data_IF_215895866883
#
_entry.id   IF_215895866883
#
_cell.length_a   1.000
_cell.length_b   1.000
_cell.length_c   1.000
_cell.angle_alpha   90.00
_cell.angle_beta   90.00
_cell.angle_gamma   90.00
#
_symmetry.space_group_name_H-M   'P 1'
#
loop_
_entity.id
_entity.type
_entity.pdbx_description
1 polymer ?
#
# COMPACT_ATOMS: atom_id res chain seq x y z
N UNK A 1 47.00 -7.18 -18.18
CA UNK A 1 46.15 -6.05 -17.21
C UNK A 1 46.83 -5.86 -15.86
N UNK A 2 46.67 -4.89 -15.76
CA UNK A 2 47.48 -4.77 -14.04
C UNK A 2 46.59 -5.88 -12.84
N UNK A 3 47.29 -6.53 -12.03
CA UNK A 3 46.58 -6.87 -10.82
C UNK A 3 45.49 -6.44 -10.26
N UNK A 4 45.78 -5.16 -10.39
CA UNK A 4 44.70 -3.96 -9.46
C UNK A 4 43.76 -4.27 -10.51
N UNK A 5 43.49 -3.90 -11.98
CA UNK A 5 42.41 -4.20 -12.81
C UNK A 5 41.46 -5.83 -12.68
N UNK A 6 42.32 -6.55 -12.33
CA UNK A 6 41.79 -7.77 -12.31
C UNK A 6 41.00 -7.44 -11.59
N UNK A 7 41.51 -7.25 -10.09
CA UNK A 7 40.66 -7.44 -8.54
C UNK A 7 39.62 -6.31 -9.14
N UNK A 8 39.35 -5.15 -10.13
CA UNK A 8 38.24 -4.32 -9.83
C UNK A 8 37.28 -5.42 -10.47
N UNK A 9 37.69 -5.52 -11.54
CA UNK A 9 37.02 -6.56 -12.55
C UNK A 9 36.02 -7.77 -11.42
N UNK A 10 36.40 -8.04 -10.76
CA UNK A 10 36.65 -9.22 -9.75
C UNK A 10 35.16 -8.78 -8.82
N UNK A 11 35.86 -7.65 -8.45
CA UNK A 11 34.76 -7.06 -7.34
C UNK A 11 33.49 -6.56 -7.89
N UNK A 12 33.36 -5.66 -8.90
CA UNK A 12 32.13 -5.42 -10.31
C UNK A 12 31.76 -6.80 -10.13
N UNK A 13 32.06 -8.02 -10.85
CA UNK A 13 31.35 -9.40 -10.96
C UNK A 13 30.74 -9.94 -9.31
N UNK A 14 31.53 -9.33 -8.74
CA UNK A 14 30.34 -10.20 -7.08
C UNK A 14 29.30 -9.00 -6.89
N UNK A 15 29.65 -7.57 -7.30
CA UNK A 15 28.74 -6.75 -6.90
C UNK A 15 27.50 -6.95 -7.73
N UNK A 16 27.60 -7.66 -9.18
CA UNK A 16 26.60 -7.72 -10.35
C UNK A 16 25.80 -9.03 -9.89
N UNK A 17 26.61 -10.21 -9.27
CA UNK A 17 26.18 -11.31 -9.15
C UNK A 17 25.29 -11.06 -8.05
N UNK A 18 25.82 -10.26 -6.93
CA UNK A 18 24.77 -10.21 -5.83
C UNK A 18 23.54 -9.57 -5.97
N UNK A 19 23.61 -8.61 -7.21
CA UNK A 19 22.18 -7.52 -7.68
C UNK A 19 21.69 -8.41 -7.85
N UNK A 20 22.32 -9.48 -9.24
CA UNK A 20 20.99 -10.63 -9.65
C UNK A 20 20.31 -11.70 -8.86
N UNK A 21 21.53 -11.97 -7.58
CA UNK A 21 20.24 -12.85 -7.17
C UNK A 21 19.67 -12.12 -6.40
N UNK A 22 19.57 -11.56 -5.35
CA UNK A 22 19.09 -10.83 -4.73
C UNK A 22 17.41 -10.13 -5.27
N UNK A 23 17.73 -9.74 -6.62
CA UNK A 23 16.42 -9.09 -7.20
C UNK A 23 15.36 -10.27 -7.69
N UNK A 24 16.39 -12.09 -7.80
CA UNK A 24 15.59 -12.68 -8.67
C UNK A 24 15.29 -13.94 -7.92
N UNK A 25 15.73 -13.92 -6.49
CA UNK A 25 15.94 -14.81 -5.47
C UNK A 25 14.23 -15.49 -5.55
N UNK A 26 13.81 -16.74 -5.01
CA UNK A 26 12.54 -17.02 -4.47
C UNK A 26 12.19 -16.25 -3.16
N UNK A 27 10.92 -15.79 -3.18
CA UNK A 27 10.95 -15.05 -1.87
C UNK A 27 10.39 -16.51 -0.51
N UNK A 28 10.88 -15.41 0.64
CA UNK A 28 10.30 -17.06 1.80
C UNK A 28 9.00 -17.66 1.65
N UNK A 29 8.96 -18.84 1.74
CA UNK A 29 7.52 -19.72 1.12
C UNK A 29 6.68 -19.34 2.62
N UNK A 30 5.20 -19.16 1.80
CA UNK A 30 3.99 -18.59 2.08
C UNK A 30 3.74 -17.35 2.81
N UNK A 31 4.64 -16.15 1.75
CA UNK A 31 4.72 -14.91 1.55
C UNK A 31 3.48 -14.92 0.92
N UNK A 32 3.83 -14.90 -0.63
CA UNK A 32 2.79 -14.89 -1.90
C UNK A 32 1.98 -15.96 -1.46
N UNK A 33 0.42 -15.87 -1.46
CA UNK A 33 -0.68 -16.09 -1.23
C UNK A 33 -1.70 -15.34 -2.47
N UNK A 34 -2.63 -16.53 -2.92
CA UNK A 34 -3.88 -16.75 -3.55
C UNK A 34 -4.93 -17.35 -2.97
N UNK A 35 -5.51 -16.91 -2.00
CA UNK A 35 -6.48 -17.90 -1.43
C UNK A 35 -7.81 -17.71 -2.63
N UNK A 36 -7.77 -18.79 -3.21
CA UNK A 36 -8.97 -18.60 -4.21
C UNK A 36 -10.23 -17.90 -3.36
N UNK A 37 -11.70 -17.95 -4.36
CA UNK A 37 -12.40 -17.50 -4.28
C UNK A 37 -13.60 -18.16 -2.92
N UNK A 38 -13.78 -17.39 -2.01
CA UNK A 38 -14.24 -18.13 -0.64
C UNK A 38 -15.40 -17.30 -0.13
N UNK A 39 -16.61 -17.85 0.14
CA UNK A 39 -17.42 -16.80 1.02
C UNK A 39 -17.41 -16.05 1.91
N UNK A 40 -17.70 -14.76 2.06
CA UNK A 40 -17.68 -13.48 2.99
C UNK A 40 -18.84 -12.91 3.44
N UNK A 41 -18.67 -12.62 4.71
CA UNK A 41 -19.92 -11.65 4.79
C UNK A 41 -19.47 -11.07 5.59
N UNK A 42 -20.64 -9.65 6.21
CA UNK A 42 -20.10 -8.46 7.17
C UNK A 42 -19.00 -7.25 6.00
N UNK A 43 -19.15 -7.40 4.90
CA UNK A 43 -18.81 -6.61 3.90
C UNK A 43 -18.98 -5.27 3.49
N UNK A 44 -18.37 -4.52 3.88
CA UNK A 44 -18.19 -3.37 4.15
C UNK A 44 -17.29 -2.43 3.22
N UNK A 45 -17.65 -1.52 2.23
CA UNK A 45 -16.28 -0.64 1.88
C UNK A 45 -16.23 0.69 2.63
N UNK A 46 -14.84 1.23 3.16
CA UNK A 46 -15.13 2.20 4.05
C UNK A 46 -14.11 3.11 2.87
N UNK A 47 -14.22 4.36 3.03
CA UNK A 47 -14.06 5.34 2.08
C UNK A 47 -13.75 6.51 2.74
N UNK A 48 -12.23 7.20 2.86
CA UNK A 48 -11.59 8.49 3.16
C UNK A 48 -11.92 8.95 2.00
N UNK A 49 -12.22 10.48 2.01
CA UNK A 49 -12.49 11.83 0.84
C UNK A 49 -11.92 12.85 1.56
N UNK A 50 -11.30 13.38 0.74
CA UNK A 50 -10.92 14.68 0.97
C UNK A 50 -11.34 15.44 -0.30
N UNK A 51 -11.92 16.91 -0.40
CA UNK A 51 -12.33 17.46 -1.25
C UNK A 51 -12.42 18.96 -1.34
N UNK A 52 -12.45 19.95 -2.58
CA UNK A 52 -12.89 20.95 -2.40
C UNK A 52 -14.33 21.71 -2.34
N UNK A 53 -14.29 22.36 -1.52
CA UNK A 53 -15.91 23.02 -1.00
C UNK A 53 -16.21 23.82 -2.21
N UNK A 54 -17.90 24.35 -2.41
CA UNK A 54 -17.51 25.41 -3.46
C UNK A 54 -16.98 26.58 -3.14
N UNK A 55 -17.09 26.90 -1.77
CA UNK A 55 -16.16 28.22 -1.25
C UNK A 55 -14.76 28.23 -1.27
N UNK A 56 -14.06 26.74 -1.94
CA UNK A 56 -12.88 26.79 -1.78
C UNK A 56 -12.08 26.34 -0.65
N UNK A 57 -12.81 25.82 0.31
CA UNK A 57 -12.26 24.93 1.51
C UNK A 57 -11.78 23.67 1.31
N UNK A 58 -11.28 22.99 2.57
CA UNK A 58 -10.96 21.86 2.46
C UNK A 58 -12.26 20.78 3.09
N UNK A 59 -12.61 19.89 2.33
CA UNK A 59 -13.77 18.91 3.20
C UNK A 59 -13.16 17.81 3.07
N UNK A 60 -13.46 17.24 4.79
CA UNK A 60 -12.70 15.85 4.67
C UNK A 60 -14.32 14.96 5.08
N UNK A 61 -13.88 13.63 5.12
CA UNK A 61 -14.99 12.64 5.41
C UNK A 61 -13.89 11.32 5.67
N UNK A 62 -14.16 10.92 6.75
CA UNK A 62 -12.66 9.97 7.57
C UNK A 62 -13.91 8.43 7.95
N UNK A 63 -13.65 7.70 7.37
CA UNK A 63 -14.19 6.37 8.40
C UNK A 63 -13.53 5.62 8.17
N UNK A 64 -12.59 4.97 7.79
CA UNK A 64 -11.48 4.04 8.00
C UNK A 64 -10.91 3.70 9.21
N UNK A 65 -10.05 4.74 10.26
CA UNK A 65 -9.42 4.37 11.15
C UNK A 65 -10.90 4.47 12.24
N UNK A 66 -11.68 5.57 12.28
CA UNK A 66 -13.15 5.06 12.99
C UNK A 66 -13.43 3.67 13.40
N UNK A 67 -13.58 2.75 11.89
CA UNK A 67 -13.88 1.27 12.07
C UNK A 67 -13.01 0.85 12.65
N UNK A 68 -11.82 0.71 12.52
CA UNK A 68 -10.99 0.03 13.11
C UNK A 68 -10.67 0.35 14.39
N UNK A 69 -10.50 1.49 14.48
CA UNK A 69 -10.68 1.79 16.28
C UNK A 69 -11.92 1.07 17.01
N UNK A 70 -12.84 1.52 16.38
CA UNK A 70 -14.57 0.72 16.98
C UNK A 70 -13.73 -0.82 16.77
N UNK A 71 -13.76 -1.87 16.09
CA UNK A 71 -13.29 -3.06 15.85
C UNK A 71 -11.85 -3.56 16.79
N UNK A 72 -10.97 -2.57 16.99
CA UNK A 72 -10.09 -2.59 18.70
C UNK A 72 -10.84 -2.82 19.61
N UNK A 73 -11.81 -1.69 20.20
CA UNK A 73 -12.03 -1.41 21.11
C UNK A 73 -12.90 -2.75 21.70
N UNK A 74 -13.80 -3.32 20.60
CA UNK A 74 -14.60 -4.32 20.69
C UNK A 74 -14.12 -5.88 20.83
N UNK A 75 -12.59 -5.81 20.47
CA UNK A 75 -11.89 -7.15 20.21
C UNK A 75 -11.44 -7.64 21.68
N UNK A 76 -11.49 -8.98 21.98
CA UNK A 76 -11.75 -9.51 23.18
C UNK A 76 -10.49 -11.03 23.53
N UNK A 77 -10.18 -11.51 22.08
CA UNK A 77 -9.29 -12.70 22.03
C UNK A 77 -8.08 -12.17 21.36
N UNK A 78 -8.07 -11.24 20.07
CA UNK A 78 -6.98 -10.62 19.85
C UNK A 78 -6.88 -9.31 18.61
N UNK A 79 -6.17 -8.87 19.08
CA UNK A 79 -5.76 -7.67 18.01
C UNK A 79 -4.28 -7.93 17.17
N UNK A 80 -4.52 -8.16 16.08
CA UNK A 80 -3.66 -8.02 15.00
C UNK A 80 -3.45 -7.01 13.64
N UNK A 81 -2.42 -5.85 13.83
CA UNK A 81 -2.67 -5.20 13.10
C UNK A 81 -1.03 -5.08 12.48
N UNK A 82 -1.17 -4.50 10.79
CA UNK A 82 0.16 -4.66 10.09
C UNK A 82 0.08 -3.31 9.29
N UNK A 83 1.11 -2.64 10.07
CA UNK A 83 1.01 -0.58 9.14
C UNK A 83 2.11 -0.46 8.84
N UNK A 84 2.38 0.02 7.14
CA UNK A 84 3.19 0.43 7.23
C UNK A 84 4.17 1.59 7.68
N UNK A 85 3.41 2.88 7.99
CA UNK A 85 3.29 3.86 8.14
C UNK A 85 2.92 3.86 9.48
N UNK A 86 3.37 3.98 10.55
CA UNK A 86 2.93 4.18 12.04
C UNK A 86 4.00 5.58 12.79
N UNK A 87 3.93 6.89 12.36
CA UNK A 87 4.49 7.44 12.78
C UNK A 87 3.66 9.09 13.09
N UNK A 88 4.45 9.81 13.76
CA UNK A 88 3.98 11.25 14.06
C UNK A 88 4.67 12.86 13.35
N UNK A 89 5.06 11.86 12.26
CA UNK A 89 5.67 13.02 11.12
C UNK A 89 4.77 13.83 10.34
N UNK A 90 4.41 15.07 10.25
CA UNK A 90 3.57 15.74 9.65
C UNK A 90 3.83 16.60 8.43
N UNK A 91 5.01 16.72 8.53
CA UNK A 91 5.74 17.73 7.45
C UNK A 91 5.54 18.94 7.67
N UNK A 92 5.58 20.04 6.84
CA UNK A 92 5.62 21.56 7.04
C UNK A 92 4.16 21.69 7.60
N UNK A 93 3.06 21.00 7.14
CA UNK A 93 1.81 21.64 7.16
C UNK A 93 0.91 21.10 8.50
N UNK A 94 1.70 20.91 9.58
CA UNK A 94 1.13 20.61 10.68
C UNK A 94 -0.09 20.93 11.07
N UNK A 95 -1.06 21.70 10.79
CA UNK A 95 -1.96 22.50 11.59
C UNK A 95 -3.08 21.77 11.53
N UNK A 96 -3.71 20.86 10.85
CA UNK A 96 -4.73 19.98 10.13
C UNK A 96 -5.04 18.46 10.54
N UNK A 97 -4.17 18.19 10.82
CA UNK A 97 -3.70 16.53 11.03
C UNK A 97 -4.64 15.86 12.14
N UNK A 98 -4.73 14.64 11.94
CA UNK A 98 -5.64 13.87 13.12
C UNK A 98 -4.29 12.70 13.54
N UNK A 99 -4.30 12.80 14.62
CA UNK A 99 -2.69 12.74 15.17
C UNK A 99 -3.39 10.63 15.52
N UNK A 100 -3.18 10.24 14.49
CA UNK A 100 -3.58 8.89 14.51
C UNK A 100 -2.66 7.98 14.54
N UNK A 101 -1.16 8.18 14.83
CA UNK A 101 -0.38 7.22 15.31
C UNK A 101 -0.77 7.37 17.02
N UNK A 102 -0.81 8.59 17.35
CA UNK A 102 -1.41 8.15 18.74
C UNK A 102 -2.61 7.67 19.10
N UNK A 103 -3.25 7.87 18.64
CA UNK A 103 -4.79 7.23 18.81
C UNK A 103 -5.14 5.86 18.48
N UNK A 104 -3.78 5.22 17.47
CA UNK A 104 -3.77 4.02 17.52
C UNK A 104 -2.44 3.24 18.92
N UNK A 105 -1.97 4.23 18.89
CA UNK A 105 -1.36 3.63 20.51
C UNK A 105 -2.07 3.77 21.54
N UNK A 106 -2.79 4.51 21.66
CA UNK A 106 -3.67 4.57 23.25
C UNK A 106 -4.69 3.64 22.90
N UNK A 107 -5.48 2.97 21.36
CA UNK A 107 -6.31 1.94 21.12
C UNK A 107 -6.15 0.45 21.81
N UNK A 108 -4.51 0.42 21.00
CA UNK A 108 -3.53 -0.88 21.26
C UNK A 108 -3.00 -1.23 22.67
N UNK A 109 -2.91 0.36 23.45
CA UNK A 109 -2.54 -0.24 25.38
C UNK A 109 -3.86 -0.16 26.15
N UNK A 110 -4.94 0.09 25.72
CA UNK A 110 -5.87 0.03 26.39
C UNK A 110 -6.40 -1.19 26.32
N UNK A 111 -6.25 -2.06 25.03
CA UNK A 111 -6.61 -3.69 24.91
C UNK A 111 -5.16 -4.50 25.58
N UNK A 112 -3.96 -4.00 25.43
CA UNK A 112 -3.49 -4.54 26.63
C UNK A 112 -3.25 -4.59 28.30
N UNK A 113 -4.08 -3.53 28.60
CA UNK A 113 -4.66 -3.43 30.02
C UNK A 113 -5.84 -3.98 30.16
N UNK A 114 -6.63 -4.73 29.07
CA UNK A 114 -7.83 -5.54 29.28
C UNK A 114 -6.80 -7.38 29.15
N UNK A 115 -5.81 -7.12 28.95
CA UNK A 115 -5.37 -8.51 29.08
C UNK A 115 -5.54 -9.18 27.49
N UNK A 116 -5.75 -8.10 26.49
CA UNK A 116 -5.96 -8.92 25.28
C UNK A 116 -4.91 -9.05 24.71
N UNK A 117 -4.12 -10.07 24.31
CA UNK A 117 -3.42 -10.39 23.43
C UNK A 117 -2.65 -8.93 22.36
N UNK A 118 -1.83 -8.19 21.48
CA UNK A 118 -1.75 -7.27 20.64
C UNK A 118 -0.97 -7.86 20.38
N UNK A 119 -0.69 -7.57 19.02
CA UNK A 119 0.26 -7.56 17.85
C UNK A 119 0.39 -6.56 17.06
N UNK A 120 1.68 -6.03 16.90
CA UNK A 120 2.05 -4.74 15.70
C UNK A 120 2.82 -5.43 15.02
N UNK A 121 2.96 -5.61 13.71
CA UNK A 121 3.87 -5.67 12.52
C UNK A 121 4.21 -4.03 11.88
N UNK A 122 5.20 -4.00 11.90
CA UNK A 122 5.17 -2.73 11.14
C UNK A 122 6.76 -2.82 10.03
N UNK A 123 7.11 -1.68 9.73
CA UNK A 123 8.24 -1.52 8.93
C UNK A 123 9.40 -0.77 9.63
N UNK A 124 10.72 -1.26 9.24
CA UNK A 124 11.68 -0.64 10.17
C UNK A 124 11.97 1.04 9.47
N UNK A 125 11.89 1.62 8.52
CA UNK A 125 11.25 2.79 8.06
C UNK A 125 10.68 3.50 9.16
N UNK A 126 9.64 2.93 10.55
CA UNK A 126 9.26 4.02 11.12
C UNK A 126 10.48 4.31 12.64
N UNK A 127 11.82 3.67 12.53
CA UNK A 127 12.77 4.07 13.29
C UNK A 127 14.13 4.09 12.62
N UNK A 128 13.80 4.74 10.78
CA UNK A 128 14.89 4.89 9.80
C UNK A 128 15.73 3.52 10.27
N UNK A 129 15.33 2.36 10.12
CA UNK A 129 16.06 1.58 10.34
C UNK A 129 17.42 1.00 11.27
N UNK A 130 16.70 1.54 12.75
CA UNK A 130 16.99 1.48 14.05
C UNK A 130 17.96 2.53 14.32
N UNK A 131 17.40 3.62 13.83
CA UNK A 131 18.54 4.56 14.12
C UNK A 131 17.98 6.07 14.80
N UNK A 132 16.57 6.03 14.82
CA UNK A 132 15.62 6.63 15.70
C UNK A 132 14.97 6.39 16.42
N UNK A 133 14.67 6.67 17.58
CA UNK A 133 13.45 6.45 18.83
C UNK A 133 12.09 6.32 18.44
N UNK A 134 11.59 5.32 18.57
CA UNK A 134 10.13 5.70 18.02
C UNK A 134 9.49 5.81 19.42
N UNK A 135 9.15 6.76 20.75
CA UNK A 135 8.53 6.91 21.45
C UNK A 135 6.91 5.56 21.50
N UNK A 136 6.19 5.95 20.56
CA UNK A 136 4.92 4.91 20.55
C UNK A 136 5.46 3.83 20.24
N UNK A 137 6.06 2.72 19.82
CA UNK A 137 6.61 1.78 19.67
C UNK A 137 7.51 1.02 21.04
N UNK A 138 8.35 1.89 21.67
CA UNK A 138 8.73 1.67 22.85
C UNK A 138 7.72 1.57 23.78
N UNK A 139 6.82 2.75 24.01
CA UNK A 139 5.40 2.31 24.94
C UNK A 139 4.70 1.28 24.55
N UNK A 140 4.33 0.81 23.30
CA UNK A 140 3.91 -0.48 23.38
C UNK A 140 4.62 -1.49 23.69
N UNK A 141 5.72 -2.06 23.45
CA UNK A 141 6.75 -2.98 23.66
C UNK A 141 6.92 -2.83 25.07
N UNK A 142 6.61 -2.12 26.42
CA UNK A 142 7.01 -1.88 27.38
C UNK A 142 5.52 -2.52 28.05
N UNK A 143 4.18 -2.30 27.59
CA UNK A 143 3.53 -2.21 27.79
C UNK A 143 2.95 -4.02 27.40
N UNK A 144 4.02 -4.76 26.96
CA UNK A 144 3.74 -5.96 26.55
C UNK A 144 3.34 -6.37 25.07
N UNK A 145 2.54 -5.43 24.64
CA UNK A 145 2.18 -5.83 22.95
C UNK A 145 3.50 -6.37 22.15
N UNK A 146 3.42 -7.39 21.85
CA UNK A 146 3.63 -8.13 20.51
C UNK A 146 4.97 -7.14 19.43
N UNK A 147 5.69 -6.45 19.52
CA UNK A 147 5.80 -5.62 18.01
C UNK A 147 6.94 -6.16 17.53
N UNK A 148 6.82 -6.65 16.16
CA UNK A 148 7.70 -7.62 15.12
C UNK A 148 7.80 -6.40 13.81
N UNK A 149 9.36 -5.94 13.86
CA UNK A 149 9.52 -5.50 12.59
C UNK A 149 10.28 -6.03 11.77
N UNK A 150 9.62 -5.71 10.51
CA UNK A 150 9.61 -6.63 8.94
C UNK A 150 11.09 -7.05 9.13
N UNK A 151 11.61 -8.23 8.54
CA UNK A 151 13.36 -8.42 8.23
C UNK A 151 13.24 -8.09 6.85
N UNK A 152 13.07 -6.67 6.51
CA UNK A 152 13.42 -6.55 4.68
C UNK A 152 14.84 -7.24 4.35
N UNK A 153 15.89 -7.44 4.56
CA UNK A 153 16.89 -7.88 4.10
C UNK A 153 16.57 -9.42 3.50
N UNK A 154 15.05 -9.72 4.19
CA UNK A 154 14.51 -11.52 3.74
C UNK A 154 13.97 -11.20 2.17
N UNK A 155 13.11 -9.73 1.83
CA UNK A 155 13.12 -10.15 0.39
C UNK A 155 14.03 -9.57 -0.77
N UNK A 156 12.93 -9.69 -2.07
CA UNK A 156 13.57 -9.63 -2.69
C UNK A 156 14.19 -7.54 -3.33
N UNK A 157 15.34 -7.48 -3.49
CA UNK A 157 15.69 -6.28 -3.67
C UNK A 157 15.13 -5.08 -5.04
N UNK A 158 14.58 -4.05 -4.54
CA UNK A 158 14.07 -3.42 -5.56
C UNK A 158 14.55 -2.19 -6.27
N UNK A 159 15.78 -1.92 -5.87
CA UNK A 159 17.54 -1.05 -6.26
C UNK A 159 18.28 -2.44 -6.32
N UNK A 160 18.31 -3.09 -7.27
CA UNK A 160 19.29 -3.96 -7.42
C UNK A 160 20.52 -3.11 -7.45
N UNK A 161 20.93 -2.31 -8.14
CA UNK A 161 22.66 -1.92 -8.69
C UNK A 161 22.86 -0.97 -7.12
N UNK A 162 21.81 -0.24 -6.40
CA UNK A 162 22.57 0.08 -4.57
C UNK A 162 22.64 -0.89 -3.98
N UNK A 163 21.68 -1.96 -3.73
CA UNK A 163 21.44 -2.99 -3.00
C UNK A 163 22.52 -4.38 -2.71
N UNK A 164 23.07 -4.71 -4.14
CA UNK A 164 24.03 -5.30 -4.91
C UNK A 164 25.87 -5.03 -3.90
N UNK A 165 25.65 -3.55 -3.23
CA UNK A 165 27.08 -2.85 -3.18
C UNK A 165 26.24 -2.98 -1.58
N UNK A 166 25.34 -2.55 -1.20
CA UNK A 166 25.02 -2.45 0.19
C UNK A 166 24.84 -3.61 0.98
N UNK A 167 24.98 -4.77 0.45
CA UNK A 167 24.40 -6.14 0.86
C UNK A 167 25.94 -6.82 1.15
N UNK A 168 27.19 -6.15 0.59
CA UNK A 168 28.41 -6.47 0.39
C UNK A 168 29.47 -6.17 1.88
N UNK A 169 28.69 -4.88 1.92
CA UNK A 169 29.62 -3.27 2.66
C UNK A 169 29.19 -3.45 4.02
N UNK A 170 27.62 -3.39 3.64
CA UNK A 170 26.96 -2.15 4.98
C UNK A 170 25.68 -3.06 5.71
N UNK A 171 25.13 -4.03 5.32
CA UNK A 171 23.95 -4.68 5.57
C UNK A 171 24.25 -5.23 7.32
N UNK A 172 25.18 -5.48 7.37
CA UNK A 172 25.39 -6.08 8.79
C UNK A 172 25.91 -5.72 9.96
N UNK A 173 26.07 -3.92 9.57
CA UNK A 173 26.35 -2.40 10.80
C UNK A 173 25.12 -2.45 11.15
N UNK A 174 24.96 -2.91 12.30
CA UNK A 174 24.11 -1.93 13.06
C UNK A 174 23.91 -1.12 13.19
N UNK A 175 22.54 -0.12 13.49
CA UNK A 175 22.44 1.38 13.76
C UNK A 175 22.48 1.59 15.16
N UNK A 176 22.90 2.79 15.50
CA UNK A 176 23.01 3.06 16.93
C UNK A 176 22.00 4.25 16.83
N UNK A 177 21.02 4.49 17.57
CA UNK A 177 20.10 5.22 17.91
C UNK A 177 20.80 6.29 18.92
N UNK A 178 21.31 6.21 19.54
CA UNK A 178 22.00 7.21 20.15
C UNK A 178 23.45 7.81 19.74
N UNK A 179 23.70 7.21 18.68
CA UNK A 179 24.75 7.68 17.78
C UNK A 179 24.73 9.03 16.60
N UNK A 180 23.45 9.26 16.25
CA UNK A 180 23.28 9.63 15.56
C UNK A 180 23.73 11.55 15.73
N UNK A 181 24.53 11.75 14.31
CA UNK A 181 25.26 13.20 14.07
C UNK A 181 24.49 13.74 12.66
N UNK A 182 23.64 13.27 11.33
CA UNK A 182 22.99 13.40 10.78
C UNK A 182 21.70 13.91 10.99
N UNK A 183 21.25 14.89 10.10
CA UNK A 183 19.66 15.26 10.51
C UNK A 183 18.77 14.21 9.60
N UNK A 184 17.60 14.15 10.83
CA UNK A 184 16.61 12.75 9.75
C UNK A 184 16.28 13.30 8.77
N UNK A 185 16.53 12.82 7.65
CA UNK A 185 15.78 12.71 6.54
C UNK A 185 13.76 12.89 6.71
N UNK A 186 13.06 12.38 7.68
CA UNK A 186 11.95 12.10 7.35
C UNK A 186 11.04 13.28 9.11
N UNK A 187 11.95 14.21 9.48
CA UNK A 187 11.24 14.76 10.58
C UNK A 187 12.35 14.98 11.77
N UNK A 188 12.19 15.61 12.82
CA UNK A 188 13.41 16.14 13.36
C UNK A 188 13.71 14.88 14.09
N UNK A 189 15.35 15.42 14.72
CA UNK A 189 15.97 14.45 15.12
C UNK A 189 17.19 13.79 14.19
N UNK A 190 17.98 12.56 15.36
CA UNK A 190 19.51 12.63 14.38
C UNK A 190 19.66 11.29 13.73
N UNK A 191 20.18 10.82 13.28
CA UNK A 191 20.48 9.02 12.55
C UNK A 191 21.95 9.46 12.20
N UNK A 192 22.21 8.11 12.20
CA UNK A 192 23.56 7.60 12.03
C UNK A 192 23.47 7.78 9.98
N UNK A 193 24.73 7.52 9.59
CA UNK A 193 25.45 7.09 8.09
C UNK A 193 24.36 6.06 7.46
N UNK A 194 24.18 5.27 8.62
CA UNK A 194 23.51 3.77 8.13
C UNK A 194 22.03 3.62 7.71
N UNK A 195 21.44 4.32 8.91
CA UNK A 195 19.80 5.26 8.52
C UNK A 195 19.87 5.26 6.65
N UNK A 196 21.04 6.52 6.20
CA UNK A 196 20.83 7.08 4.45
C UNK A 196 21.06 6.02 4.02
N UNK A 197 22.32 4.87 4.39
CA UNK A 197 22.60 3.84 3.57
C UNK A 197 21.54 2.54 3.29
N UNK A 198 20.66 2.75 4.43
CA UNK A 198 19.48 1.74 3.94
C UNK A 198 17.78 2.32 3.63
N UNK A 199 18.07 3.32 3.33
CA UNK A 199 16.91 4.17 2.61
C UNK A 199 17.10 3.70 1.04
N UNK A 200 17.76 3.92 0.20
CA UNK A 200 17.78 3.92 -1.08
C UNK A 200 17.67 2.04 -1.90
N UNK A 201 17.64 1.10 -0.81
CA UNK A 201 17.41 0.37 -0.60
C UNK A 201 15.70 0.08 -1.62
N UNK A 202 14.98 0.87 -1.23
CA UNK A 202 13.89 1.26 -1.47
C UNK A 202 12.31 0.27 -1.43
N UNK A 203 12.76 -0.72 -0.32
CA UNK A 203 11.93 -1.68 0.18
C UNK A 203 11.05 -1.79 1.16
N UNK A 204 9.96 -1.99 1.49
CA UNK A 204 9.18 -2.16 2.38
C UNK A 204 7.79 -3.35 3.00
N UNK A 205 7.57 -3.61 3.92
CA UNK A 205 6.06 -4.35 3.88
C UNK A 205 4.99 -3.01 3.62
N UNK A 206 4.76 -3.11 2.88
CA UNK A 206 3.66 -1.99 2.50
C UNK A 206 2.53 -2.12 2.41
N UNK A 207 1.94 -3.40 3.50
CA UNK A 207 0.61 -4.04 3.90
C UNK A 207 0.01 -3.11 4.95
N UNK A 208 -1.01 -2.88 5.15
CA UNK A 208 -2.20 -2.60 5.91
C UNK A 208 -3.23 -3.19 6.09
N UNK A 209 -3.32 -4.20 7.43
CA UNK A 209 -4.51 -5.05 7.92
C UNK A 209 -4.42 -4.98 9.33
N UNK A 210 -5.93 -5.30 9.28
CA UNK A 210 -6.09 -5.32 10.70
C UNK A 210 -6.84 -6.60 10.78
N UNK A 211 -6.61 -7.69 12.12
CA UNK A 211 -7.57 -9.14 12.12
C UNK A 211 -7.60 -9.01 13.59
N UNK A 212 -8.85 -9.09 13.79
CA UNK A 212 -9.45 -8.84 15.24
C UNK A 212 -11.17 -9.88 15.31
N UNK A 213 -11.28 -9.97 16.52
CA UNK A 213 -12.48 -11.15 16.85
C UNK A 213 -13.71 -9.76 16.98
N UNK A 214 -15.10 -10.12 16.61
CA UNK A 214 -15.74 -9.47 16.46
C UNK A 214 -17.19 -10.72 17.25
N UNK A 215 -17.45 -10.60 18.20
CA UNK A 215 -18.02 -11.25 18.99
C UNK A 215 -17.69 -12.77 19.25
N UNK A 216 -18.64 -13.73 17.88
CA UNK A 216 -17.64 -15.34 17.60
C UNK A 216 -17.37 -15.27 16.51
N UNK A 217 -16.84 -14.02 15.71
CA UNK A 217 -16.83 -14.12 14.42
C UNK A 217 -15.49 -13.68 14.34
N UNK A 218 -14.30 -13.49 13.40
CA UNK A 218 -13.07 -13.05 13.14
C UNK A 218 -13.38 -12.03 11.82
N UNK A 219 -12.94 -10.97 12.12
CA UNK A 219 -13.09 -9.83 11.20
C UNK A 219 -11.76 -9.05 10.59
N UNK A 220 -11.39 -9.47 9.58
CA UNK A 220 -10.62 -8.67 8.83
C UNK A 220 -10.48 -7.07 7.92
N UNK A 221 -10.21 -6.18 8.13
CA UNK A 221 -9.58 -5.07 7.23
C UNK A 221 -8.05 -5.03 6.82
N UNK A 222 -8.63 -4.88 5.37
CA UNK A 222 -7.47 -4.61 4.15
C UNK A 222 -7.81 -2.89 3.45
N UNK A 223 -6.44 -2.10 4.01
CA UNK A 223 -6.51 -0.83 3.81
C UNK A 223 -5.56 -0.11 2.74
N UNK A 224 -5.45 1.06 1.84
CA UNK A 224 -4.64 1.67 1.95
C UNK A 224 -4.10 3.26 2.72
N UNK A 225 -4.80 3.04 3.54
CA UNK A 225 -4.77 4.27 4.79
C UNK A 225 -3.57 3.76 5.75
N UNK A 226 -2.63 4.63 6.03
CA UNK A 226 -1.95 4.36 6.94
C UNK A 226 -2.48 5.07 8.32
N UNK A 227 -1.91 4.30 9.57
CA UNK A 227 -1.88 5.26 11.27
C UNK A 227 -0.54 6.70 11.08
N UNK A 228 -0.56 7.28 10.11
CA UNK A 228 0.76 8.26 9.84
C UNK A 228 0.13 9.55 9.88
N UNK A 229 0.11 10.00 11.12
CA UNK A 229 -0.25 12.01 11.06
C UNK A 229 -0.61 12.81 10.03
N UNK A 230 0.32 12.86 9.25
CA UNK A 230 1.19 13.36 7.96
C UNK A 230 -0.23 13.23 6.93
N UNK A 231 -0.33 11.91 6.88
CA UNK A 231 -1.48 10.80 5.73
C UNK A 231 -2.72 10.76 6.54
N UNK A 232 -3.36 11.71 7.44
CA UNK A 232 -4.53 11.22 8.02
C UNK A 232 -5.60 12.19 6.88
N UNK A 233 -5.38 13.41 6.05
CA UNK A 233 -6.16 13.92 5.21
C UNK A 233 -5.60 13.46 4.11
N UNK A 234 -5.24 12.20 3.61
CA UNK A 234 -5.31 11.55 2.25
C UNK A 234 -6.80 10.50 1.74
N UNK A 235 -7.29 10.66 0.71
CA UNK A 235 -8.21 9.75 0.49
C UNK A 235 -8.03 8.79 0.14
N UNK A 236 -8.57 7.40 0.79
CA UNK A 236 -8.07 6.26 1.09
C UNK A 236 -9.65 5.26 0.84
N UNK A 237 -8.81 3.53 0.84
CA UNK A 237 -10.42 3.24 0.38
C UNK A 237 -9.80 1.86 1.51
N UNK A 238 -10.70 0.99 2.02
CA UNK A 238 -10.81 -0.33 2.65
C UNK A 238 -12.01 -1.25 2.29
N UNK A 239 -11.66 -2.28 2.92
CA UNK A 239 -12.94 -3.21 2.50
C UNK A 239 -12.50 -4.19 4.03
N UNK A 240 -13.65 -4.01 4.54
CA UNK A 240 -13.93 -4.87 5.63
C UNK A 240 -14.47 -6.07 5.70
N UNK A 241 -14.06 -7.39 6.06
CA UNK A 241 -15.18 -8.65 5.59
C UNK A 241 -15.01 -9.28 7.09
N UNK A 242 -15.84 -10.62 6.68
CA UNK A 242 -15.84 -12.05 8.05
C UNK A 242 -15.71 -12.95 7.54
N UNK A 243 -15.56 -13.80 7.77
CA UNK A 243 -15.21 -15.65 7.21
C UNK A 243 -14.27 -16.50 6.77
N UNK A 244 -13.85 -16.97 5.93
CA UNK A 244 -13.00 -17.86 5.86
C UNK A 244 -11.35 -17.20 5.40
N UNK A 245 -12.01 -15.89 4.35
CA UNK A 245 -10.66 -15.33 3.82
C UNK A 245 -10.31 -14.50 5.00
N UNK A 246 -10.32 -13.85 6.01
CA UNK A 246 -9.97 -13.68 7.34
C UNK A 246 -8.46 -14.69 7.55
N UNK A 247 -8.45 -15.61 7.02
CA UNK A 247 -7.77 -16.72 7.79
C UNK A 247 -6.32 -16.61 7.05
N UNK A 248 -6.70 -16.38 5.88
CA UNK A 248 -5.37 -15.99 4.37
C UNK A 248 -4.83 -14.78 5.46
N UNK A 249 -5.34 -13.86 5.64
CA UNK A 249 -5.03 -12.49 5.90
C UNK A 249 -3.90 -12.63 7.01
N UNK A 250 -4.75 -13.62 8.16
CA UNK A 250 -3.86 -14.14 9.33
C UNK A 250 -2.80 -15.16 9.47
N UNK A 251 -2.72 -15.82 8.22
CA UNK A 251 -1.56 -16.66 7.66
C UNK A 251 -0.77 -15.58 7.06
N UNK A 252 -0.99 -14.80 6.12
CA UNK A 252 -0.13 -13.81 5.43
C UNK A 252 1.04 -12.76 6.42
N UNK A 253 0.31 -12.64 7.50
CA UNK A 253 0.86 -12.02 8.59
C UNK A 253 2.03 -12.90 9.77
N UNK A 254 1.54 -13.72 9.81
CA UNK A 254 2.01 -15.07 10.95
C UNK A 254 3.75 -15.18 10.38
N UNK A 255 3.61 -15.08 9.17
CA UNK A 255 4.64 -15.45 7.82
C UNK A 255 5.51 -14.05 8.23
N UNK A 256 5.29 -13.07 8.55
CA UNK A 256 5.59 -12.35 8.90
C UNK A 256 6.53 -12.53 9.89
N UNK A 257 6.24 -12.49 11.00
CA UNK A 257 6.49 -13.02 12.79
C UNK A 257 7.35 -14.10 12.88
N UNK A 258 7.18 -15.32 11.93
CA UNK A 258 8.26 -15.84 12.00
C UNK A 258 9.29 -15.82 11.47
N UNK A 259 9.32 -15.23 10.20
CA UNK A 259 10.48 -14.59 9.53
C UNK A 259 11.50 -13.67 10.41
N UNK A 260 10.75 -12.84 11.45
CA UNK A 260 11.46 -12.27 12.27
C UNK A 260 11.83 -12.90 13.39
N UNK A 261 11.81 -14.08 13.72
CA UNK A 261 12.01 -15.30 14.44
C UNK A 261 10.71 -14.58 15.77
N UNK A 262 10.03 -14.82 15.57
CA UNK A 262 9.01 -14.07 16.66
C UNK A 262 7.85 -14.94 16.92
N UNK A 263 7.57 -15.46 17.70
CA UNK A 263 6.54 -16.33 18.39
C UNK A 263 5.46 -15.81 18.48
N UNK A 264 3.90 -16.08 17.86
CA UNK A 264 3.20 -14.98 17.98
C UNK A 264 1.99 -16.07 19.04
N UNK A 265 0.85 -15.77 19.29
CA UNK A 265 0.06 -16.23 19.98
C UNK A 265 -0.81 -17.43 19.11
N UNK A 266 -1.37 -18.56 19.57
CA UNK A 266 -1.89 -19.37 18.38
C UNK A 266 -2.89 -18.29 17.29
N UNK A 267 -3.11 -18.78 16.18
CA UNK A 267 -3.55 -18.43 14.93
C UNK A 267 -4.88 -18.71 14.94
N UNK A 268 -5.92 -17.99 15.09
CA UNK A 268 -7.30 -18.06 15.17
C UNK A 268 -7.80 -19.21 14.53
N UNK A 269 -8.58 -20.30 15.19
CA UNK A 269 -9.44 -21.36 14.05
C UNK A 269 -10.60 -20.58 13.56
N UNK A 270 -10.40 -20.33 12.73
CA UNK A 270 -11.73 -19.23 11.29
C UNK A 270 -12.23 -20.86 11.19
N UNK A 271 -13.83 -20.72 11.54
CA UNK A 271 -14.63 -21.73 10.81
C UNK A 271 -14.65 -21.57 9.66
N UNK A 272 -15.44 -22.68 8.82
CA UNK A 272 -15.39 -22.62 7.12
C UNK A 272 -16.92 -21.95 7.28
N UNK A 273 -17.01 -20.57 6.58
CA UNK A 273 -18.24 -20.16 6.67
C UNK A 273 -19.06 -20.56 5.41
N UNK A 274 -20.55 -21.17 5.71
CA UNK A 274 -21.10 -21.76 4.62
C UNK A 274 -21.59 -20.23 3.49
N UNK A 275 -21.59 -20.73 2.39
CA UNK A 275 -22.34 -19.91 1.66
C UNK A 275 -23.23 -19.48 1.77
N UNK A 276 -23.43 -17.99 1.58
CA UNK A 276 -24.86 -16.84 2.38
C UNK A 276 -25.43 -17.22 0.86
N UNK A 277 -24.88 -16.56 0.11
CA UNK A 277 -24.65 -16.11 -1.16
C UNK A 277 -23.34 -17.13 -2.48
N UNK A 278 -23.61 -17.52 -3.26
CA UNK A 278 -22.92 -18.05 -3.95
C UNK A 278 -22.07 -17.12 -5.03
N UNK A 279 -22.72 -16.30 -5.33
CA UNK A 279 -22.48 -14.97 -6.57
C UNK A 279 -21.68 -14.06 -5.56
N UNK A 280 -21.39 -14.18 -4.16
CA UNK A 280 -20.16 -13.42 -3.43
C UNK A 280 -19.42 -13.91 -2.94
N UNK A 281 -18.07 -13.82 -3.50
CA UNK A 281 -16.93 -14.74 -3.08
C UNK A 281 -15.94 -13.35 -2.60
N UNK A 282 -14.96 -13.92 -1.93
CA UNK A 282 -13.51 -12.79 -1.67
C UNK A 282 -12.21 -13.58 -1.79
N UNK A 283 -11.19 -13.05 -2.54
CA UNK A 283 -9.90 -13.51 -2.70
C UNK A 283 -9.19 -12.40 -1.45
N UNK A 284 -8.09 -12.78 -0.83
CA UNK A 284 -7.27 -12.43 -0.10
C UNK A 284 -5.75 -12.64 -1.19
N UNK A 285 -5.02 -11.80 -1.95
CA UNK A 285 -4.23 -11.22 -2.54
C UNK A 285 -2.55 -10.75 -1.97
N UNK A 286 -1.80 -11.55 -2.28
CA UNK A 286 -0.48 -10.92 -1.68
C UNK A 286 0.48 -11.02 -2.70
N UNK A 287 1.52 -10.04 -3.06
CA UNK A 287 2.55 -9.91 -3.35
C UNK A 287 2.19 -9.68 -5.16
N UNK A 288 3.03 -10.55 -6.26
CA UNK A 288 2.58 -11.13 -7.42
C UNK A 288 0.93 -11.53 -7.97
N UNK A 289 0.43 -11.98 -6.41
CA UNK A 289 -1.16 -12.50 -6.83
C UNK A 289 -1.60 -11.64 -7.23
N UNK A 290 -1.51 -10.40 -6.51
CA UNK A 290 -2.10 -8.94 -7.03
C UNK A 290 -2.55 -8.31 -7.98
N UNK A 291 -0.80 -8.38 -8.99
CA UNK A 291 -0.89 -8.26 -10.20
C UNK A 291 -0.94 -9.41 -11.11
N UNK A 292 -1.31 -10.55 -10.93
CA UNK A 292 -1.84 -11.65 -11.65
C UNK A 292 -3.62 -11.04 -11.63
N UNK A 293 -4.05 -11.22 -10.45
CA UNK A 293 -5.62 -11.01 -10.44
C UNK A 293 -5.68 -9.27 -11.08
N UNK A 294 -5.11 -8.84 -11.15
CA UNK A 294 -5.66 -7.38 -12.25
C UNK A 294 -5.50 -7.17 -13.28
N UNK A 295 -4.16 -7.93 -14.15
CA UNK A 295 -4.02 -8.38 -15.24
C UNK A 295 -5.61 -9.45 -16.04
N UNK A 296 -5.76 -10.39 -14.92
CA UNK A 296 -6.78 -11.46 -15.42
C UNK A 296 -7.89 -10.28 -15.65
N UNK A 297 -8.40 -9.90 -14.60
CA UNK A 297 -9.65 -8.86 -14.91
C UNK A 297 -9.57 -8.14 -16.06
N UNK A 298 -8.54 -7.25 -16.34
CA UNK A 298 -8.88 -6.58 -17.21
C UNK A 298 -8.45 -7.56 -18.57
N UNK A 299 -7.95 -8.49 -18.83
CA UNK A 299 -7.88 -9.13 -19.84
C UNK A 299 -9.70 -10.08 -20.31
N UNK A 300 -10.08 -10.69 -19.10
CA UNK A 300 -11.28 -10.67 -19.43
C UNK A 300 -12.53 -10.06 -20.02
N UNK A 301 -12.27 -9.01 -19.81
CA UNK A 301 -13.36 -7.26 -20.19
C UNK A 301 -13.42 -7.63 -21.88
N UNK A 302 -14.72 -7.21 -21.68
CA UNK A 302 -15.49 -7.28 -23.51
C UNK A 302 -15.89 -5.75 -23.99
N UNK A 303 -16.32 -5.35 -25.02
CA UNK A 303 -17.03 -4.53 -25.52
C UNK A 303 -17.89 -4.53 -24.55
N UNK A 304 -18.33 -3.05 -24.35
CA UNK A 304 -19.62 -2.48 -23.34
C UNK A 304 -19.06 -2.53 -21.99
N UNK A 305 -18.19 -3.62 -21.57
CA UNK A 305 -17.68 -3.96 -20.26
C UNK A 305 -17.07 -2.29 -19.72
N UNK A 306 -17.03 -2.24 -18.07
CA UNK A 306 -16.67 -0.80 -17.84
C UNK A 306 -15.36 -1.05 -16.90
N UNK A 307 -14.20 -0.63 -16.62
CA UNK A 307 -12.97 -0.82 -16.02
C UNK A 307 -12.40 0.95 -15.27
N UNK A 308 -12.55 0.81 -14.04
CA UNK A 308 -12.56 2.26 -13.69
C UNK A 308 -11.28 1.97 -12.57
N UNK A 309 -10.06 2.86 -13.07
CA UNK A 309 -9.24 2.78 -11.80
C UNK A 309 -8.91 4.49 -11.54
N UNK A 310 -8.67 3.81 -9.88
CA UNK A 310 -8.61 5.21 -9.03
C UNK A 310 -7.34 4.35 -8.07
N UNK A 311 -5.77 5.15 -8.67
CA UNK A 311 -4.72 4.95 -8.34
C UNK A 311 -3.57 6.04 -7.49
N UNK A 312 -2.80 5.88 -6.55
CA UNK A 312 -1.85 6.71 -6.14
C UNK A 312 -0.72 6.78 -7.23
N UNK A 313 -0.35 5.53 -7.22
CA UNK A 313 1.25 5.85 -8.36
C UNK A 313 0.62 4.53 -9.79
N UNK A 314 0.78 5.08 -11.20
CA UNK A 314 0.53 3.84 -11.73
C UNK A 314 2.06 4.25 -12.65
N UNK A 315 2.50 2.78 -12.89
CA UNK A 315 4.04 3.06 -13.82
C UNK A 315 4.32 1.24 -14.25
N UNK A 316 3.51 0.36 -13.73
CA UNK A 316 4.15 -1.43 -13.75
C UNK A 316 3.21 -1.13 -15.44
N UNK A 317 4.29 -1.26 -16.49
CA UNK A 317 4.00 -1.77 -18.16
C UNK A 317 2.84 -2.71 -18.53
N UNK A 318 3.43 -3.78 -18.17
CA UNK A 318 2.79 -4.64 -18.33
C UNK A 318 0.67 -4.30 -17.76
N UNK A 319 0.31 -3.59 -17.01
CA UNK A 319 -0.99 -2.60 -16.49
C UNK A 319 -1.50 -1.88 -17.56
N UNK A 320 -0.19 -0.76 -17.66
CA UNK A 320 -0.61 0.23 -18.78
C UNK A 320 -0.95 -0.33 -20.29
N UNK A 321 -0.36 -1.27 -20.92
CA UNK A 321 -0.40 -1.62 -21.71
C UNK A 321 -2.28 -2.78 -21.81
N UNK A 322 -2.13 -3.72 -20.72
CA UNK A 322 -3.29 -4.10 -20.21
C UNK A 322 -4.65 -3.41 -20.61
N UNK A 323 -4.12 -2.41 -20.14
CA UNK A 323 -5.75 -0.98 -20.11
C UNK A 323 -5.80 -0.20 -21.54
N UNK A 324 -4.31 -0.09 -22.18
CA UNK A 324 -4.98 -0.21 -23.54
C UNK A 324 -5.65 -0.61 -24.56
N UNK A 325 -5.27 -2.29 -24.67
CA UNK A 325 -5.69 -3.05 -25.05
C UNK A 325 -6.94 -3.09 -24.83
N UNK A 326 -7.41 -3.29 -23.64
CA UNK A 326 -9.44 -3.00 -23.42
C UNK A 326 -9.81 -2.04 -23.80
N UNK A 327 -9.01 -1.30 -23.85
CA UNK A 327 -9.72 -0.06 -24.23
C UNK A 327 -9.67 -0.03 -25.36
N UNK A 328 -8.71 -0.21 -26.75
CA UNK A 328 -9.24 -0.56 -28.08
C UNK A 328 -10.20 -1.84 -28.51
N UNK A 329 -10.46 -2.79 -27.38
CA UNK A 329 -11.32 -3.44 -27.44
C UNK A 329 -12.75 -3.62 -27.37
N UNK A 330 -13.10 -2.09 -27.18
CA UNK A 330 -14.57 -1.51 -26.49
C UNK A 330 -14.33 -1.43 -25.33
N UNK A 331 -13.67 -1.37 -24.56
CA UNK A 331 -13.74 -1.59 -22.67
C UNK A 331 -13.93 0.10 -22.38
N UNK A 332 -15.03 0.21 -21.66
CA UNK A 332 -15.19 1.80 -21.40
C UNK A 332 -14.11 1.96 -19.99
N UNK A 333 -12.83 2.02 -20.32
CA UNK A 333 -11.88 3.13 -19.62
C UNK A 333 -11.98 4.03 -18.83
N UNK A 334 -11.70 4.00 -17.45
CA UNK A 334 -11.57 5.35 -17.00
C UNK A 334 -10.43 5.84 -15.65
N UNK A 335 -9.88 6.44 -16.12
CA UNK A 335 -8.54 6.36 -14.69
C UNK A 335 -8.55 7.71 -14.15
N UNK A 336 -8.68 8.09 -12.98
CA UNK A 336 -8.72 8.86 -11.95
C UNK A 336 -6.86 8.42 -11.29
N UNK A 337 -5.86 9.45 -11.46
CA UNK A 337 -4.84 9.57 -10.70
C UNK A 337 -4.53 10.63 -10.45
N UNK A 338 -3.71 10.51 -8.75
CA UNK A 338 -3.05 11.55 -8.04
C UNK A 338 -2.01 12.08 -9.05
N UNK A 339 -1.97 13.62 -9.37
CA UNK A 339 -1.24 14.28 -9.95
C UNK A 339 0.21 14.20 -9.63
N UNK A 340 0.34 13.33 -8.47
CA UNK A 340 1.83 13.49 -7.62
C UNK A 340 2.83 14.98 -7.83
N UNK A 341 2.54 15.30 -7.20
CA UNK A 341 2.77 17.25 -6.94
C UNK A 341 3.00 17.05 -5.62
N UNK A 342 2.39 16.82 -4.30
CA UNK A 342 2.59 16.66 -3.16
C UNK A 342 3.23 15.49 -2.13
N UNK A 343 3.87 16.03 -1.88
CA UNK A 343 4.92 14.65 -0.44
C UNK A 343 4.83 15.28 0.82
N UNK A 344 3.72 15.16 1.78
CA UNK A 344 4.24 15.34 3.11
C UNK A 344 4.72 17.15 3.14
N UNK A 345 4.39 18.25 3.03
CA UNK A 345 4.98 19.20 2.67
C UNK A 345 5.98 19.74 1.37
N UNK A 346 6.26 18.88 0.89
CA UNK A 346 7.41 18.89 -0.36
C UNK A 346 6.86 18.70 -1.82
N UNK A 347 7.00 19.60 -2.55
CA UNK A 347 6.81 19.59 -3.70
C UNK A 347 7.07 18.03 -4.39
N UNK A 348 6.66 17.83 -5.45
CA UNK A 348 7.06 16.65 -6.33
C UNK A 348 6.96 17.09 -7.82
N UNK A 349 7.93 15.80 -9.07
CA UNK A 349 7.66 16.43 -9.68
C UNK A 349 6.51 16.00 -11.20
N UNK A 350 5.93 15.55 -10.25
CA UNK A 350 4.49 14.40 -11.26
C UNK A 350 5.25 13.33 -11.82
N UNK A 351 6.28 13.05 -11.57
CA UNK A 351 6.38 11.53 -11.87
C UNK A 351 6.31 10.37 -10.82
N UNK A 352 5.65 9.27 -11.09
CA UNK A 352 5.33 8.65 -12.79
C UNK A 352 3.99 8.64 -13.02
N UNK A 353 3.52 9.47 -12.65
CA UNK A 353 1.68 9.45 -13.34
C UNK A 353 1.73 10.56 -14.35
N UNK A 354 1.79 12.01 -14.36
CA UNK A 354 2.17 12.83 -15.35
C UNK A 354 2.60 12.11 -17.07
N UNK A 355 3.54 11.78 -16.78
CA UNK A 355 3.67 10.89 -18.43
C UNK A 355 3.16 9.98 -18.79
N UNK A 356 2.73 8.91 -17.68
CA UNK A 356 1.96 7.85 -17.42
C UNK A 356 0.57 8.12 -18.25
N UNK A 357 -0.22 9.41 -17.77
CA UNK A 357 -1.15 10.06 -17.75
C UNK A 357 -1.54 10.51 -19.69
N UNK A 358 0.05 10.90 -19.93
CA UNK A 358 0.28 11.41 -21.38
C UNK A 358 0.30 10.44 -22.29
N UNK A 359 0.63 9.08 -21.84
CA UNK A 359 0.54 7.86 -22.29
C UNK A 359 -0.69 7.50 -22.76
N UNK A 360 -2.02 7.60 -21.77
CA UNK A 360 -3.19 7.03 -21.77
C UNK A 360 -4.01 7.71 -22.42
N UNK A 361 -3.67 9.20 -22.51
CA UNK A 361 -4.29 10.07 -22.87
C UNK A 361 -4.58 10.46 -24.13
N UNK A 362 -3.00 10.10 -24.94
CA UNK A 362 -2.59 9.56 -26.70
C UNK A 362 -3.26 8.71 -26.53
N UNK A 363 -3.53 7.66 -26.50
CA UNK A 363 -4.48 6.19 -26.26
C UNK A 363 -5.55 6.60 -26.22
N UNK A 364 -6.37 7.56 -26.33
CA UNK A 364 -7.80 7.88 -26.22
C UNK A 364 -8.28 7.29 -24.92
N UNK A 365 -7.66 6.89 -23.69
CA UNK A 365 -8.70 6.70 -22.28
C UNK A 365 -8.93 8.09 -21.89
N UNK A 366 -10.14 8.15 -21.38
CA UNK A 366 -10.50 9.61 -20.49
C UNK A 366 -9.62 9.23 -18.93
N UNK A 367 -9.20 10.04 -18.88
CA UNK A 367 -8.33 10.33 -17.62
C UNK A 367 -8.52 12.25 -16.98
N UNK A 368 -8.73 11.78 -15.39
CA UNK A 368 -8.73 12.78 -14.48
C UNK A 368 -7.62 12.85 -13.48
N UNK A 369 -7.50 14.01 -13.08
CA UNK A 369 -6.48 14.18 -11.64
C UNK A 369 -7.35 13.92 -10.56
N UNK A 370 -7.07 14.02 -9.56
CA UNK A 370 -7.37 13.78 -7.79
C UNK A 370 -7.31 15.56 -7.95
N UNK A 371 -7.89 16.33 -7.67
CA UNK A 371 -7.65 17.71 -6.77
C UNK A 371 -7.15 17.44 -5.40
N UNK A 372 -5.90 17.52 -5.18
CA UNK A 372 -5.20 17.23 -3.91
C UNK A 372 -4.31 19.10 -3.58
N UNK A 373 -4.30 19.22 -2.34
CA UNK A 373 -3.76 20.68 -1.93
C UNK A 373 -3.40 19.83 -0.41
N UNK A 374 -2.21 19.88 -0.82
CA UNK A 374 -0.92 19.20 0.34
C UNK A 374 -1.35 17.45 0.39
N UNK A 375 -2.38 17.08 0.56
CA UNK A 375 -2.79 15.52 0.64
C UNK A 375 -3.03 14.87 -0.65
N UNK A 376 -2.86 13.26 -0.64
CA UNK A 376 -2.55 12.66 -1.35
C UNK A 376 -4.11 11.60 -1.70
N UNK A 377 -4.37 11.83 -3.27
CA UNK A 377 -5.10 10.93 -3.38
C UNK A 377 -5.03 9.21 -3.15
N UNK A 378 -4.79 9.02 -2.21
CA UNK A 378 -3.83 7.59 -1.95
C UNK A 378 -5.06 6.00 -1.72
N UNK A 379 -5.80 6.23 -2.82
CA UNK A 379 -6.76 5.19 -3.01
C UNK A 379 -5.94 4.23 -4.12
N UNK A 380 -5.74 2.73 -4.21
CA UNK A 380 -5.11 1.89 -5.21
C UNK A 380 -6.64 0.78 -5.23
N UNK A 381 -7.36 1.38 -6.67
CA UNK A 381 -8.64 0.15 -6.82
C UNK A 381 -8.63 0.35 -8.21
N UNK A 382 -8.78 -1.19 -8.56
CA UNK A 382 -9.24 -1.36 -9.98
C UNK A 382 -10.73 -2.10 -10.23
N UNK A 383 -12.01 -1.23 -10.35
CA UNK A 383 -13.15 -1.95 -10.35
C UNK A 383 -13.65 -2.19 -12.38
N UNK A 384 -14.08 -3.30 -12.09
CA UNK A 384 -14.44 -4.06 -13.37
C UNK A 384 -15.73 -4.18 -13.46
N UNK A 385 -16.61 -4.16 -14.28
CA UNK A 385 -18.68 -4.19 -14.13
C UNK A 385 -18.94 -4.55 -15.40
N UNK A 386 -19.39 -5.55 -15.79
CA UNK A 386 -20.53 -5.53 -16.96
C UNK A 386 -22.13 -5.45 -16.03
N UNK A 387 -22.80 -5.93 -16.82
CA UNK A 387 -24.41 -5.71 -16.65
C UNK A 387 -25.16 -6.48 -15.40
N UNK A 388 -24.27 -7.20 -15.02
CA UNK A 388 -25.01 -8.40 -14.26
C UNK A 388 -23.73 -8.43 -12.93
N UNK A 389 -22.69 -8.48 -12.90
CA UNK A 389 -21.48 -8.62 -11.85
C UNK A 389 -20.65 -7.89 -11.97
N UNK A 390 -19.60 -7.33 -10.76
CA UNK A 390 -18.46 -6.74 -10.37
C UNK A 390 -17.51 -7.55 -10.01
N UNK A 391 -15.90 -6.96 -10.19
CA UNK A 391 -14.90 -7.12 -9.43
C UNK A 391 -14.70 -5.81 -9.14
N UNK A 392 -13.74 -6.15 -7.50
CA UNK A 392 -13.27 -4.81 -6.98
C UNK A 392 -12.23 -5.62 -6.45
N UNK A 393 -10.97 -4.93 -7.35
CA UNK A 393 -9.79 -5.00 -6.26
C UNK A 393 -9.20 -3.50 -6.02
N UNK A 394 -9.06 -3.84 -4.37
CA UNK A 394 -8.62 -3.38 -3.87
C UNK A 394 -7.12 -3.45 -2.29
N UNK A 395 -6.78 -2.52 -1.98
CA UNK A 395 -5.72 -2.97 -1.14
C UNK A 395 -4.64 -1.58 -0.95
N UNK A 396 -3.32 -2.17 -0.41
CA UNK A 396 -1.75 -1.39 -0.12
C UNK A 396 -1.25 -1.24 -1.42
N UNK A 397 -1.52 -2.14 -2.56
CA UNK A 397 -0.54 -2.38 -4.09
C UNK A 397 -0.60 -0.83 -4.28
N UNK A 398 0.39 -0.15 -4.68
CA UNK A 398 0.32 0.95 -6.06
C UNK A 398 0.41 -0.23 -7.11
N UNK A 399 0.20 0.61 -8.48
CA UNK A 399 0.30 -0.36 -9.31
C UNK A 399 1.96 0.04 -10.06
N UNK A 400 2.87 -0.18 -9.62
CA UNK A 400 3.98 -0.67 -9.79
C UNK A 400 4.95 -1.33 -9.48
N UNK A 401 5.94 -1.41 -10.69
CA UNK A 401 6.75 -2.49 -10.58
C UNK A 401 7.05 -2.72 -9.20
N UNK A 402 7.41 -2.02 -8.38
CA UNK A 402 7.94 -2.56 -6.86
C UNK A 402 6.81 -3.15 -6.15
N UNK A 403 5.59 -2.13 -6.20
CA UNK A 403 4.38 -3.30 -5.46
C UNK A 403 3.67 -4.46 -6.48
N UNK A 404 4.09 -4.92 -7.76
CA UNK A 404 3.34 -5.91 -8.08
C UNK A 404 4.24 -6.73 -8.66
N UNK A 405 5.50 -6.86 -8.20
CA UNK A 405 7.09 -8.04 -8.92
C UNK A 405 7.56 -8.47 -7.57
N UNK A 406 6.75 -8.23 -6.52
CA UNK A 406 7.33 -9.06 -5.36
C UNK A 406 8.37 -8.36 -4.54
N UNK A 407 8.53 -7.50 -4.61
CA UNK A 407 9.85 -6.00 -4.50
C UNK A 407 9.28 -5.85 -2.96
N UNK A 408 8.35 -5.48 -3.01
CA UNK A 408 7.64 -5.45 -1.63
C UNK A 408 6.56 -6.13 -1.05
N UNK A 409 6.00 -6.05 0.53
CA UNK A 409 5.17 -6.98 0.86
C UNK A 409 3.81 -6.07 0.71
N UNK A 410 2.80 -6.86 0.29
CA UNK A 410 1.80 -6.22 0.20
C UNK A 410 0.40 -6.97 0.04
N UNK A 411 -0.48 -6.61 0.34
CA UNK A 411 -2.04 -7.46 0.82
C UNK A 411 -3.48 -6.20 0.08
N UNK A 412 -4.44 -6.97 -1.36
CA UNK A 412 -4.86 -6.38 -1.55
C UNK A 412 -6.24 -7.57 -1.42
N UNK A 413 -8.15 -7.56 -1.67
CA UNK A 413 -8.71 -8.31 -1.29
C UNK A 413 -8.81 -8.37 -3.02
N UNK A 414 -9.97 -9.12 -4.00
CA UNK A 414 -10.58 -9.64 -4.78
C UNK A 414 -11.89 -10.06 -4.44
N UNK A 415 -13.04 -8.74 -4.94
CA UNK A 415 -14.60 -9.23 -4.15
C UNK A 415 -15.21 -9.01 -5.69
N UNK A 416 -15.93 -10.48 -5.45
CA UNK A 416 -16.37 -10.71 -6.71
C UNK A 416 -18.18 -10.46 -6.33
N UNK A 417 -19.21 -10.08 -7.18
CA UNK A 417 -20.37 -9.58 -6.67
C UNK A 417 -21.44 -9.49 -8.08
N UNK A 418 -22.74 -9.92 -7.55
CA UNK A 418 -23.61 -8.89 -8.18
C UNK A 418 -23.11 -6.90 -8.08
N UNK A 419 -23.93 -6.86 -9.43
CA UNK A 419 -23.95 -4.94 -9.77
C UNK A 419 -24.50 -4.26 -8.47
N UNK A 420 -25.77 -5.17 -8.08
CA UNK A 420 -26.39 -4.73 -7.17
C UNK A 420 -26.12 -4.93 -5.86
N UNK A 421 -25.17 -5.63 -5.53
CA UNK A 421 -24.56 -5.59 -4.15
C UNK A 421 -24.36 -4.19 -3.56
N UNK A 422 -24.19 -3.83 -2.30
CA UNK A 422 -24.15 -3.00 -1.61
C UNK A 422 -22.76 -2.20 -1.69
N UNK A 423 -22.03 -3.06 -1.72
CA UNK A 423 -20.30 -2.91 -1.74
C UNK A 423 -19.96 -2.25 -2.92
N UNK A 424 -20.67 -3.11 -4.12
CA UNK A 424 -20.49 -3.21 -5.40
C UNK A 424 -21.17 -1.26 -6.13
N UNK A 425 -22.59 -0.92 -5.32
CA UNK A 425 -23.09 0.02 -5.47
C UNK A 425 -22.48 1.29 -4.85
N UNK A 426 -22.07 1.13 -3.75
CA UNK A 426 -20.93 2.48 -3.09
C UNK A 426 -19.75 2.19 -4.04
N UNK A 427 -18.81 1.58 -4.58
CA UNK A 427 -17.74 1.56 -5.31
C UNK A 427 -17.68 2.49 -6.10
N UNK A 428 -19.13 2.04 -7.32
CA UNK A 428 -19.37 2.86 -8.45
C UNK A 428 -19.72 4.35 -8.00
N UNK A 429 -20.32 4.62 -6.64
CA UNK A 429 -20.90 5.75 -6.41
C UNK A 429 -19.90 6.55 -6.15
N UNK A 430 -19.14 6.04 -5.38
CA UNK A 430 -17.64 6.85 -4.44
C UNK A 430 -16.90 7.19 -6.17
N UNK A 431 -16.47 6.42 -6.97
CA UNK A 431 -15.78 6.59 -8.46
C UNK A 431 -16.66 7.56 -9.11
N UNK A 432 -17.93 7.23 -9.45
CA UNK A 432 -18.66 8.63 -10.03
C UNK A 432 -18.70 9.86 -9.55
N UNK A 433 -18.65 10.21 -8.18
CA UNK A 433 -18.73 11.31 -7.39
C UNK A 433 -17.35 11.63 -7.42
N UNK A 434 -16.46 11.32 -7.02
CA UNK A 434 -14.84 11.67 -7.66
C UNK A 434 -14.77 12.10 -9.04
N UNK A 435 -15.42 11.46 -9.91
CA UNK A 435 -15.08 11.85 -11.24
C UNK A 435 -15.73 12.59 -11.64
N UNK A 436 -17.07 12.63 -11.46
CA UNK A 436 -18.14 14.11 -11.86
C UNK A 436 -18.18 15.20 -10.81
N UNK A 437 -17.97 15.29 -10.01
CA UNK A 437 -17.31 16.39 -8.62
C UNK A 437 -19.19 16.28 -8.37
N UNK A 438 -19.58 15.45 -8.01
CA UNK A 438 -21.40 15.51 -7.61
C UNK A 438 -21.43 16.22 -6.29
N UNK A 439 -22.22 16.88 -5.89
CA UNK A 439 -23.00 17.05 -4.88
C UNK A 439 -22.19 18.80 -4.36
N UNK A 440 -21.36 19.17 -5.58
CA UNK A 440 -20.64 20.49 -5.51
C UNK A 440 -19.35 20.00 -4.80
N UNK A 441 -18.89 19.04 -4.62
CA UNK A 441 -17.93 18.79 -4.21
C UNK A 441 -16.79 18.62 -5.62
N UNK A 442 -15.62 18.99 -5.66
CA UNK A 442 -14.66 19.23 -6.40
C UNK A 442 -13.27 18.26 -5.93
N UNK A 443 -13.66 16.89 -6.51
CA UNK A 443 -12.47 16.14 -6.43
C UNK A 443 -11.29 15.60 -7.26
N UNK A 444 -12.03 15.77 -8.64
CA UNK A 444 -11.10 16.02 -9.37
C UNK A 444 -10.74 17.25 -10.57
N UNK A 445 -9.64 16.90 -11.38
CA UNK A 445 -9.69 18.41 -12.31
C UNK A 445 -9.78 17.10 -13.54
N UNK A 446 -9.59 18.54 -14.65
CA UNK A 446 -9.59 17.65 -15.93
C UNK A 446 -8.27 17.63 -16.31
N UNK A 447 -7.61 16.50 -17.53
CA UNK A 447 -6.37 16.25 -17.80
C UNK A 447 -5.31 17.04 -18.13
N UNK A 448 -5.67 18.04 -19.06
CA UNK A 448 -5.36 19.20 -19.03
C UNK A 448 -4.63 20.30 -17.52
N UNK A 449 -5.08 20.50 -16.84
CA UNK A 449 -4.32 21.01 -15.32
C UNK A 449 -2.90 20.34 -15.15
N UNK A 450 -2.70 18.81 -15.32
CA UNK A 450 -1.28 18.39 -14.86
C UNK A 450 -0.81 17.75 -16.20
N UNK A 451 -1.09 17.80 -17.04
CA UNK A 451 -1.00 17.58 -18.27
C UNK A 451 0.96 17.56 -18.51
N UNK A 452 1.62 16.36 -18.91
CA UNK A 452 3.73 16.48 -19.19
C UNK A 452 3.51 15.34 -20.28
N UNK A 453 3.54 16.57 -21.11
CA UNK A 453 3.64 15.42 -22.73
C UNK A 453 5.53 15.55 -23.13
N UNK A 454 6.16 16.21 -22.21
CA UNK A 454 7.62 16.17 -22.33
C UNK A 454 8.30 14.95 -22.27
N UNK A 455 8.98 14.78 -23.71
CA UNK A 455 9.79 13.15 -23.87
C UNK A 455 11.21 13.01 -22.50
N UNK A 456 11.19 13.73 -22.04
CA UNK A 456 12.03 13.92 -21.16
C UNK A 456 11.68 12.83 -19.78
N UNK A 457 10.70 13.54 -19.32
CA UNK A 457 10.01 13.23 -18.22
C UNK A 457 9.07 11.60 -18.33
N UNK A 458 9.36 11.45 -19.30
CA UNK A 458 8.73 10.04 -19.85
C UNK A 458 10.33 9.22 -20.02
N UNK A 459 11.01 9.49 -20.17
CA UNK A 459 12.03 9.00 -20.49
C UNK A 459 12.45 8.51 -18.84
N UNK A 460 12.87 9.88 -18.16
CA UNK A 460 13.19 10.09 -17.10
C UNK A 460 12.67 8.46 -16.12
N UNK A 461 11.32 8.97 -16.29
CA UNK A 461 10.32 8.19 -15.37
C UNK A 461 10.42 6.17 -16.16
N UNK A 462 10.80 6.41 -17.03
CA UNK A 462 11.06 4.65 -17.48
C UNK A 462 12.87 4.15 -17.21
N UNK A 463 13.45 5.26 -17.21
CA UNK A 463 14.81 5.02 -16.31
C UNK A 463 14.81 4.80 -15.05
N UNK A 464 14.04 4.91 -13.65
CA UNK A 464 13.63 5.17 -12.44
C UNK A 464 12.63 3.83 -12.56
N UNK A 465 11.73 3.64 -13.83
CA UNK A 465 10.65 2.20 -13.02
C UNK A 465 11.77 0.93 -13.10
N UNK A 466 12.77 1.21 -14.54
CA UNK A 466 13.92 -0.20 -15.47
C UNK A 466 14.52 -0.62 -13.57
N UNK A 467 15.55 1.10 -13.38
CA UNK A 467 16.99 0.63 -12.49
C UNK A 467 16.26 0.45 -11.02
N UNK A 468 14.90 1.05 -10.38
CA UNK A 468 14.23 1.04 -9.06
C UNK A 468 14.97 2.19 -8.17
N UNK A 469 15.72 2.97 -8.77
CA UNK A 469 16.10 4.32 -8.07
C UNK A 469 14.90 5.13 -7.98
N UNK A 470 13.73 4.73 -7.64
CA UNK A 470 12.44 5.77 -7.42
C UNK A 470 11.92 5.63 -6.22
N UNK A 471 11.41 6.45 -5.75
CA UNK A 471 9.95 6.21 -4.24
C UNK A 471 8.78 5.69 -5.20
N UNK A 472 8.69 5.44 -6.22
CA UNK A 472 7.33 4.70 -6.37
C UNK A 472 7.49 3.53 -6.84
#
# INVERSE_FOLDING_TARGET
>A
MTKIKLALLALIAVIAATALWHRYKPLPGGLTLHDGPLPAHNLALLVDDTWETPDGQRGMRQAIFDDIFRLIDQAQRLVLVDMFLFNDFQGADANNHRALSRELTDALLAKREQQVPVVLITDPLNTLYGGLRSPSLEQLKHAGVTVVMTPLPALRDSNPGWSGLWRLCCQWLGNDIDGGWLPSPMGDGKVTLRSYLALPNFKANHRKTLVVDEGSDWTALVTSANPHDGSSAHSNIALRFSGSSVGAVAHSEWKIAELAGITLPPRPAIQPTPAIDHNTTLEVLTEAAIRDALLDTIARSKDGDALEVSVFYLSHRPLIEALKDAHQRGVQVRVLLDPNKDAFGREKNGIPNRPVGAELHEAGIPLRWCNTQGEQCHTKMLMWRNAQHAELILGSANFTRRNLDNLNLETSVRLTAPVTHPVMVKATDTFARRWENRRGETHSTDYATYADERLWTYWLYRVMEFTGISSF
#
